data_IF_153208410416
#
_entry.id   IF_153208410416
#
_cell.length_a   1.000
_cell.length_b   1.000
_cell.length_c   1.000
_cell.angle_alpha   90.00
_cell.angle_beta   90.00
_cell.angle_gamma   90.00
#
_symmetry.space_group_name_H-M   'P 1'
#
loop_
_entity.id
_entity.type
_entity.pdbx_description
1 polymer ?
#
# COMPACT_ATOMS: atom_id res chain seq x y z
N UNK A 1 16.74 -15.30 -1.80
CA UNK A 1 18.05 -14.81 -0.66
C UNK A 1 18.00 -14.08 -1.67
N UNK A 2 17.69 -12.79 -0.95
CA UNK A 2 18.29 -10.91 -1.11
C UNK A 2 17.92 -10.36 0.05
N UNK A 3 19.07 -9.73 0.27
CA UNK A 3 19.27 -8.79 1.76
C UNK A 3 18.35 -7.47 1.67
N UNK A 4 17.85 -7.26 2.62
CA UNK A 4 18.81 -6.64 4.11
C UNK A 4 19.49 -5.45 3.91
N UNK A 5 18.50 -4.41 3.20
CA UNK A 5 18.58 -2.75 3.55
C UNK A 5 17.23 -2.41 2.84
N UNK A 6 16.37 -1.16 3.67
CA UNK A 6 16.04 -0.27 2.57
C UNK A 6 16.20 -0.05 1.89
N UNK A 7 15.93 -0.48 -0.02
CA UNK A 7 16.38 -0.10 -1.49
C UNK A 7 16.55 1.25 -1.44
N UNK A 8 17.40 1.77 -2.29
CA UNK A 8 17.51 3.33 -2.33
C UNK A 8 17.13 3.82 -2.86
N UNK A 9 15.97 3.68 -3.41
CA UNK A 9 14.50 4.00 -3.77
C UNK A 9 14.21 4.35 -2.45
N UNK A 10 13.77 3.83 -1.38
CA UNK A 10 12.73 3.68 -0.48
C UNK A 10 13.25 4.66 0.45
N UNK A 11 14.28 5.13 1.10
CA UNK A 11 15.23 6.16 1.99
C UNK A 11 14.87 7.25 0.75
N UNK A 12 15.45 7.87 -0.24
CA UNK A 12 14.88 8.85 -1.32
C UNK A 12 13.14 9.22 -0.97
N UNK A 13 12.30 7.85 -0.94
CA UNK A 13 10.62 8.43 -0.83
C UNK A 13 10.50 8.57 0.33
N UNK A 14 10.96 8.21 1.48
CA UNK A 14 10.99 8.26 3.05
C UNK A 14 11.38 10.43 3.01
N UNK A 15 12.83 10.64 2.36
CA UNK A 15 12.98 11.84 2.39
C UNK A 15 12.04 12.77 1.64
N UNK A 16 11.77 12.19 0.36
CA UNK A 16 10.41 12.95 -0.49
C UNK A 16 9.31 13.05 0.51
N UNK A 17 8.91 12.22 1.06
CA UNK A 17 8.03 12.20 2.18
C UNK A 17 8.01 13.41 3.61
N UNK A 18 8.92 13.33 3.82
CA UNK A 18 9.53 14.24 5.28
C UNK A 18 9.25 15.81 4.62
N UNK A 19 10.10 15.85 3.33
CA UNK A 19 9.97 17.58 2.87
C UNK A 19 8.29 18.05 2.92
N UNK A 20 7.35 16.75 2.14
CA UNK A 20 6.62 17.26 1.45
C UNK A 20 5.37 17.40 3.10
N UNK A 21 5.83 16.36 4.54
CA UNK A 21 5.45 17.18 5.62
C UNK A 21 5.57 18.55 6.04
N UNK A 22 6.67 18.26 6.13
CA UNK A 22 6.91 19.73 6.35
C UNK A 22 6.05 20.93 5.37
N UNK A 23 6.45 20.71 4.51
CA UNK A 23 5.56 21.94 3.33
C UNK A 23 3.84 22.04 3.61
N UNK A 24 3.27 20.64 4.35
CA UNK A 24 2.02 20.57 4.75
C UNK A 24 1.79 20.43 6.56
N UNK A 25 2.64 21.02 7.10
CA UNK A 25 2.70 20.75 8.96
C UNK A 25 2.24 19.56 9.57
N UNK A 26 2.93 18.59 8.77
CA UNK A 26 2.16 17.52 9.19
C UNK A 26 3.52 16.18 10.01
N UNK A 27 3.04 16.51 11.32
CA UNK A 27 4.11 15.83 12.26
C UNK A 27 4.50 14.19 12.03
N UNK A 28 3.16 13.74 11.98
CA UNK A 28 3.32 12.08 12.07
C UNK A 28 2.32 11.81 10.82
N UNK A 29 2.99 10.80 9.75
CA UNK A 29 2.44 9.95 8.78
C UNK A 29 2.04 8.89 9.18
N UNK A 30 1.12 7.94 9.51
CA UNK A 30 0.61 6.54 9.84
C UNK A 30 -0.32 5.76 8.77
N UNK A 31 0.52 4.86 8.27
CA UNK A 31 0.05 4.03 6.74
C UNK A 31 -0.18 2.64 7.30
N UNK A 32 -1.21 2.10 6.76
CA UNK A 32 -1.63 0.69 6.88
C UNK A 32 -0.89 -0.32 6.06
N UNK A 33 -1.02 -1.80 6.28
CA UNK A 33 -0.59 -2.36 5.05
C UNK A 33 -1.24 -1.94 3.54
N UNK A 34 -0.48 -1.41 2.79
CA UNK A 34 -1.77 -1.08 1.84
C UNK A 34 -0.86 -0.17 0.83
N UNK A 35 -1.35 0.36 -0.55
CA UNK A 35 -0.72 0.95 -1.53
C UNK A 35 0.52 2.22 -1.36
N UNK A 36 -0.17 2.80 -0.52
CA UNK A 36 0.81 3.84 0.30
C UNK A 36 2.16 3.60 0.52
N UNK A 37 2.34 2.72 1.74
CA UNK A 37 3.73 1.49 2.18
C UNK A 37 4.02 1.10 1.36
N UNK A 38 3.16 0.43 0.42
CA UNK A 38 4.53 -0.65 -0.69
C UNK A 38 5.12 0.27 -1.66
N UNK A 39 4.39 1.40 -1.71
CA UNK A 39 5.17 2.51 -2.56
C UNK A 39 6.35 3.36 -2.18
N UNK A 40 6.18 3.16 -0.92
CA UNK A 40 7.07 4.12 0.20
C UNK A 40 8.28 2.64 0.27
N UNK A 41 8.17 1.60 0.83
CA UNK A 41 8.90 0.74 1.17
C UNK A 41 9.28 -0.43 0.38
N UNK A 42 8.49 -0.37 -0.97
CA UNK A 42 8.77 -1.43 -1.91
C UNK A 42 7.94 -3.08 -1.42
N UNK A 43 7.74 -3.14 -0.28
CA UNK A 43 7.57 -4.09 0.70
C UNK A 43 5.69 -4.14 1.56
N UNK A 44 4.93 -4.42 1.76
CA UNK A 44 3.78 -4.14 2.36
C UNK A 44 3.83 -5.63 3.38
N UNK A 45 3.31 -5.48 4.93
CA UNK A 45 2.83 -6.89 5.81
C UNK A 45 1.45 -7.16 5.33
N UNK A 46 1.25 -8.28 5.67
CA UNK A 46 -0.37 -8.75 5.61
C UNK A 46 -0.79 -8.29 5.73
N UNK A 47 -2.06 -7.96 5.36
CA UNK A 47 -3.51 -7.20 6.09
C UNK A 47 -4.15 -7.96 6.53
N UNK A 48 -4.71 -7.86 8.04
CA UNK A 48 -5.11 -8.71 9.15
C UNK A 48 -5.90 -8.01 10.09
N UNK A 49 -6.35 -8.56 10.83
CA UNK A 49 -7.05 -8.07 12.36
C UNK A 49 -5.69 -7.63 13.46
N UNK A 50 -4.64 -8.19 13.05
CA UNK A 50 -3.43 -7.57 13.36
C UNK A 50 -3.11 -6.05 13.36
N UNK A 51 -2.77 -5.20 14.03
CA UNK A 51 -2.54 -4.10 13.64
C UNK A 51 -1.11 -3.95 13.61
N UNK A 52 -0.73 -3.66 12.35
CA UNK A 52 0.35 -3.69 11.48
C UNK A 52 0.25 -2.02 11.04
N UNK A 53 1.57 -1.03 11.86
CA UNK A 53 1.46 0.10 11.00
C UNK A 53 2.77 0.86 10.71
N UNK A 54 3.24 1.29 9.77
CA UNK A 54 4.01 2.19 9.61
C UNK A 54 4.12 3.59 10.10
N UNK A 55 4.76 4.00 11.00
CA UNK A 55 4.33 5.60 11.79
C UNK A 55 5.95 6.22 11.17
N UNK A 56 5.94 7.07 10.49
CA UNK A 56 6.76 8.15 9.84
C UNK A 56 6.41 9.72 10.70
N UNK A 57 7.41 9.82 11.11
CA UNK A 57 7.93 11.00 11.91
C UNK A 57 9.09 11.87 11.01
N UNK A 58 8.92 13.14 11.32
CA UNK A 58 9.96 14.07 10.84
C UNK A 58 11.50 13.29 10.59
N UNK A 59 11.76 12.83 11.65
CA UNK A 59 13.36 12.38 11.97
C UNK A 59 13.34 10.71 11.88
N UNK A 60 12.55 10.12 12.83
CA UNK A 60 12.29 8.69 12.85
C UNK A 60 11.00 7.95 12.06
N UNK A 61 11.46 6.96 11.70
CA UNK A 61 10.02 6.36 11.35
C UNK A 61 10.28 4.62 11.83
N UNK A 62 9.11 3.57 12.17
CA UNK A 62 9.07 2.85 12.80
C UNK A 62 8.13 1.74 12.46
N UNK A 63 8.08 0.66 12.79
CA UNK A 63 6.40 0.20 12.36
C UNK A 63 5.91 -0.57 14.10
N UNK A 64 4.53 -0.25 14.21
CA UNK A 64 3.81 -1.47 15.19
C UNK A 64 3.94 -2.29 14.76
N UNK A 65 3.97 -3.64 15.30
CA UNK A 65 4.46 -5.17 14.21
C UNK A 65 3.92 -5.77 15.28
N UNK A 66 2.87 -7.15 15.01
CA UNK A 66 2.50 -8.12 15.47
C UNK A 66 3.67 -9.25 15.89
N UNK A 67 4.07 -9.71 16.95
CA UNK A 67 5.10 -10.49 17.03
C UNK A 67 5.15 -11.22 16.08
N UNK A 68 4.05 -12.07 15.65
CA UNK A 68 4.04 -12.93 14.37
C UNK A 68 4.28 -12.68 13.01
N UNK A 69 4.49 -11.53 12.46
CA UNK A 69 4.83 -11.22 11.23
C UNK A 69 6.04 -10.58 11.44
N UNK A 70 6.97 -10.13 12.58
CA UNK A 70 7.90 -9.52 13.09
C UNK A 70 8.98 -10.23 12.04
N UNK A 71 9.41 -11.06 11.96
CA UNK A 71 10.62 -11.84 11.19
C UNK A 71 10.28 -12.53 10.16
N UNK A 72 9.47 -11.79 9.58
CA UNK A 72 8.67 -12.23 8.05
C UNK A 72 9.09 -11.02 7.44
N UNK A 73 8.65 -9.75 8.47
CA UNK A 73 8.78 -8.34 7.73
C UNK A 73 10.19 -7.71 7.58
N UNK A 74 10.75 -8.26 9.20
CA UNK A 74 12.50 -7.93 8.76
C UNK A 74 13.48 -7.80 7.96
N UNK A 75 12.75 -9.16 6.94
CA UNK A 75 13.59 -9.69 5.56
C UNK A 75 13.78 -8.41 4.74
N UNK A 76 12.82 -7.28 4.74
CA UNK A 76 12.35 -6.47 3.86
C UNK A 76 12.58 -5.07 4.23
N UNK A 77 12.90 -4.90 5.88
CA UNK A 77 13.17 -3.31 6.05
C UNK A 77 14.26 -3.66 7.39
N UNK A 78 14.71 -2.23 7.14
CA UNK A 78 15.44 -1.86 8.38
C UNK A 78 15.54 -1.12 9.66
N UNK A 79 13.93 -0.33 9.28
CA UNK A 79 13.37 0.22 10.43
C UNK A 79 12.96 -0.46 11.24
N UNK A 80 12.62 0.06 12.83
CA UNK A 80 12.87 -0.44 14.10
C UNK A 80 11.22 -0.96 14.21
N UNK A 81 11.17 -2.18 15.44
CA UNK A 81 9.51 -2.40 15.00
C UNK A 81 9.29 -2.13 16.43
N UNK A 82 8.26 -2.35 16.84
CA UNK A 82 7.59 -2.20 18.30
C UNK A 82 6.35 -3.18 18.05
N UNK A 83 7.19 -4.37 18.80
CA UNK A 83 6.41 -5.32 18.63
C UNK A 83 5.12 -5.72 19.71
N UNK A 84 4.57 -6.28 19.28
CA UNK A 84 3.26 -6.77 20.48
C UNK A 84 2.83 -8.20 20.31
N UNK A 85 2.09 -8.63 21.25
CA UNK A 85 1.49 -10.25 21.05
C UNK A 85 -0.02 -10.10 21.83
N UNK A 86 -0.96 -10.91 20.64
CA UNK A 86 -2.11 -11.62 21.20
C UNK A 86 -2.58 -11.15 22.46
N UNK A 87 -1.95 -11.83 23.41
CA UNK A 87 -2.21 -11.90 25.09
C UNK A 87 -1.75 -10.46 25.66
N UNK A 88 -1.24 -9.57 25.32
CA UNK A 88 -1.20 -8.20 25.75
C UNK A 88 -1.62 -7.32 24.56
N UNK A 89 -1.88 -7.46 23.69
CA UNK A 89 -2.40 -6.52 22.44
C UNK A 89 -1.65 -5.35 22.20
N UNK A 90 -1.87 -4.55 21.50
CA UNK A 90 -0.74 -3.19 20.90
C UNK A 90 -0.63 -1.83 21.67
N UNK A 91 -1.55 -1.61 23.08
CA UNK A 91 -1.27 -0.34 23.81
C UNK A 91 0.21 0.06 23.86
N UNK A 92 0.49 -0.63 24.79
CA UNK A 92 2.21 -0.46 25.09
C UNK A 92 3.09 0.12 24.06
N UNK A 93 2.81 -1.37 22.94
CA UNK A 93 3.83 -1.19 21.80
C UNK A 93 3.82 0.17 20.96
N UNK A 94 2.16 0.53 20.73
CA UNK A 94 1.78 1.53 20.32
C UNK A 94 2.41 3.03 20.83
N UNK A 95 2.18 3.16 21.84
CA UNK A 95 2.83 4.00 22.86
C UNK A 95 3.78 4.38 22.83
N UNK A 96 5.18 3.41 23.04
CA UNK A 96 6.41 3.23 22.64
C UNK A 96 6.72 3.69 20.96
N UNK A 97 6.00 3.18 20.19
CA UNK A 97 6.09 3.56 18.63
C UNK A 97 6.19 4.82 18.63
N UNK A 98 4.55 5.47 19.32
CA UNK A 98 4.26 6.72 18.58
C UNK A 98 5.52 7.68 19.60
N UNK A 99 5.91 7.40 20.57
CA UNK A 99 7.45 8.18 21.63
C UNK A 99 8.53 7.87 20.57
N UNK A 100 8.44 6.97 19.96
CA UNK A 100 9.98 6.95 19.03
C UNK A 100 9.96 7.82 17.78
N UNK A 101 8.48 7.65 17.12
CA UNK A 101 8.14 8.06 15.92
C UNK A 101 8.50 9.67 15.66
N UNK A 102 7.18 10.26 16.72
CA UNK A 102 6.43 11.63 16.74
C UNK A 102 6.34 12.24 18.35
N UNK A 103 7.44 12.21 19.25
CA UNK A 103 7.03 12.17 20.61
C UNK A 103 6.26 13.51 21.22
N UNK A 104 5.81 14.46 19.79
CA UNK A 104 5.28 15.86 19.91
C UNK A 104 4.10 15.89 19.53
N UNK A 105 3.71 14.89 18.61
CA UNK A 105 2.90 15.01 17.06
C UNK A 105 1.69 16.31 17.20
N UNK A 106 1.44 17.36 17.09
CA UNK A 106 0.36 18.55 17.01
C UNK A 106 -0.60 17.99 15.54
N UNK A 107 -0.17 17.11 14.56
CA UNK A 107 -0.93 16.79 13.74
C UNK A 107 -0.56 15.47 13.17
N UNK A 108 -1.56 14.59 13.15
CA UNK A 108 -0.64 13.46 11.70
C UNK A 108 -1.65 12.84 10.53
N UNK A 109 -1.34 12.11 9.72
CA UNK A 109 -1.88 11.78 8.33
C UNK A 109 -2.42 10.28 8.70
N UNK A 110 -3.14 10.07 8.58
CA UNK A 110 -4.01 8.45 8.16
C UNK A 110 -4.05 8.15 6.43
N UNK A 111 -3.35 6.63 6.56
CA UNK A 111 -3.71 6.21 5.17
C UNK A 111 -5.20 6.19 5.05
N UNK A 112 -5.87 6.62 3.85
CA UNK A 112 -7.34 6.56 3.90
C UNK A 112 -7.94 5.22 3.88
N UNK A 113 -7.33 4.09 3.38
CA UNK A 113 -7.79 2.72 3.90
C UNK A 113 -7.50 2.09 4.86
N UNK A 114 -7.47 2.65 5.69
CA UNK A 114 -6.66 2.16 7.00
C UNK A 114 -7.59 1.78 7.81
N UNK A 115 -8.10 0.77 8.04
CA UNK A 115 -8.92 -0.22 9.07
C UNK A 115 -9.78 0.37 9.92
N UNK A 116 -11.06 1.04 10.31
CA UNK A 116 -10.96 2.08 11.27
C UNK A 116 -10.99 1.49 12.51
N UNK A 117 -10.42 0.39 12.88
CA UNK A 117 -10.06 0.05 14.46
C UNK A 117 -8.77 0.34 14.77
N UNK A 118 -7.91 0.13 13.46
CA UNK A 118 -6.77 1.01 13.79
C UNK A 118 -6.30 2.56 13.44
N UNK A 119 -7.75 2.71 13.05
CA UNK A 119 -7.51 4.46 13.05
C UNK A 119 -7.61 4.89 14.15
N UNK A 120 -8.52 4.32 14.82
CA UNK A 120 -9.44 4.57 16.27
C UNK A 120 -7.92 4.54 16.79
N UNK A 121 -7.46 3.27 17.11
CA UNK A 121 -5.91 3.41 18.05
C UNK A 121 -5.29 4.68 18.00
N UNK A 122 -4.61 5.45 16.95
CA UNK A 122 -4.24 6.34 16.64
C UNK A 122 -4.79 7.64 16.97
N UNK A 123 -6.39 7.88 16.95
CA UNK A 123 -6.91 8.97 17.50
C UNK A 123 -7.08 8.49 18.94
N UNK A 124 -7.53 7.95 19.71
CA UNK A 124 -7.87 8.01 20.70
C UNK A 124 -6.01 8.29 21.48
N UNK A 125 -5.02 7.65 20.81
CA UNK A 125 -3.61 8.04 21.45
C UNK A 125 -2.90 9.33 21.11
N UNK A 126 -3.82 10.37 20.35
CA UNK A 126 -3.17 11.49 20.17
C UNK A 126 -4.40 12.36 19.79
N UNK A 127 -5.23 12.46 21.18
CA UNK A 127 -6.66 13.05 21.72
C UNK A 127 -6.42 14.50 20.91
N UNK A 128 -5.25 15.07 20.84
CA UNK A 128 -5.05 16.65 20.83
C UNK A 128 -4.55 17.18 19.53
N UNK A 129 -4.46 16.32 18.71
CA UNK A 129 -3.37 16.43 17.27
C UNK A 129 -4.48 16.36 16.40
N UNK A 130 -4.34 17.54 15.24
CA UNK A 130 -5.18 17.08 14.20
C UNK A 130 -5.13 16.93 13.56
N UNK A 131 -5.83 15.72 13.36
CA UNK A 131 -6.04 14.32 12.04
C UNK A 131 -6.52 14.86 10.94
N UNK A 132 -5.56 14.41 9.60
CA UNK A 132 -5.49 14.26 8.01
C UNK A 132 -5.70 12.96 7.80
N UNK A 133 -5.91 13.38 6.15
CA UNK A 133 -5.86 11.64 5.41
C UNK A 133 -4.24 12.14 4.95
N UNK A 134 -3.47 11.42 4.29
CA UNK A 134 -2.39 11.04 3.86
C UNK A 134 -2.46 11.49 2.30
N UNK A 135 -3.35 12.07 1.20
CA UNK A 135 -3.72 12.22 0.39
C UNK A 135 -2.83 13.89 -0.07
N UNK A 136 -2.74 14.46 1.27
CA UNK A 136 -1.64 15.76 0.83
C UNK A 136 0.11 15.07 1.48
N UNK A 137 0.45 14.28 1.58
CA UNK A 137 1.33 14.08 1.66
C UNK A 137 2.18 12.99 1.25
N UNK A 138 1.79 11.44 1.47
CA UNK A 138 2.20 10.27 0.38
C UNK A 138 1.48 10.14 -0.86
N UNK A 139 0.43 10.46 -0.85
CA UNK A 139 -0.87 10.41 -1.81
C UNK A 139 -0.59 11.43 -2.74
N UNK A 140 -0.14 12.52 -2.61
CA UNK A 140 0.37 13.90 -3.46
C UNK A 140 1.95 13.13 -4.24
N UNK A 141 2.51 12.51 -3.37
CA UNK A 141 4.14 12.29 -4.24
C UNK A 141 3.59 11.05 -4.95
N UNK A 142 2.62 10.43 -4.84
CA UNK A 142 2.34 9.14 -5.81
C UNK A 142 1.55 9.58 -6.91
N UNK A 143 0.75 10.90 -6.79
CA UNK A 143 0.27 11.50 -7.95
C UNK A 143 1.19 11.76 -9.38
N UNK A 144 2.65 12.42 -8.75
CA UNK A 144 3.24 12.37 -9.96
C UNK A 144 4.46 11.07 -9.92
N UNK A 145 4.47 10.69 -11.29
CA UNK A 145 4.91 9.98 -11.41
C UNK A 145 6.69 9.76 -12.16
N UNK A 146 7.68 8.91 -11.39
CA UNK A 146 9.27 9.06 -12.01
C UNK A 146 8.92 8.50 -13.46
N UNK A 147 9.90 8.57 -14.05
CA UNK A 147 10.56 7.84 -15.29
C UNK A 147 9.79 7.05 -15.76
N UNK A 148 10.42 5.58 -13.84
CA UNK A 148 10.72 4.03 -14.13
C UNK A 148 9.16 4.10 -13.86
N UNK A 149 8.83 4.65 -13.37
CA UNK A 149 7.33 4.34 -12.61
C UNK A 149 6.11 4.04 -14.34
N UNK A 150 6.84 5.59 -14.88
CA UNK A 150 5.77 5.56 -16.15
C UNK A 150 6.78 4.67 -17.12
N UNK A 151 7.40 3.75 -17.16
CA UNK A 151 7.94 3.11 -17.83
C UNK A 151 7.12 1.15 -17.93
N UNK A 152 7.50 1.12 -16.17
CA UNK A 152 6.66 -0.04 -15.56
C UNK A 152 5.10 0.14 -16.20
N UNK A 153 4.62 1.51 -16.00
CA UNK A 153 2.84 1.75 -16.64
C UNK A 153 3.06 1.10 -18.05
N UNK A 154 3.59 1.57 -18.77
CA UNK A 154 3.80 1.48 -19.94
C UNK A 154 3.82 0.18 -20.24
N UNK A 155 4.83 -0.79 -20.18
CA UNK A 155 5.15 -1.91 -20.25
C UNK A 155 3.96 -2.83 -19.83
N UNK A 156 3.11 -2.69 -18.41
CA UNK A 156 1.54 -3.15 -18.36
C UNK A 156 0.87 -2.98 -19.13
N UNK A 157 0.69 -1.75 -20.01
CA UNK A 157 -0.61 -0.99 -20.93
C UNK A 157 0.10 -2.12 -22.29
N UNK A 158 1.69 -2.65 -22.32
CA UNK A 158 1.39 -3.28 -23.97
C UNK A 158 0.80 -4.82 -23.33
N UNK A 159 1.10 -5.47 -22.08
CA UNK A 159 0.63 -6.63 -21.56
C UNK A 159 -1.26 -6.72 -21.86
N UNK A 160 -1.79 -5.37 -21.65
CA UNK A 160 -3.05 -5.30 -21.18
C UNK A 160 -3.61 -5.51 -23.09
N UNK A 161 -2.76 -4.81 -24.08
CA UNK A 161 -2.91 -4.39 -25.29
C UNK A 161 -3.30 -6.07 -26.07
N UNK A 162 -2.26 -6.77 -25.17
CA UNK A 162 -1.86 -8.02 -25.72
C UNK A 162 -3.27 -8.76 -25.59
N UNK A 163 -3.58 -8.81 -24.37
CA UNK A 163 -4.74 -9.32 -23.27
C UNK A 163 -5.97 -8.98 -24.45
N UNK A 164 -6.28 -7.96 -24.44
CA UNK A 164 -7.44 -7.73 -25.62
C UNK A 164 -7.20 -8.17 -26.97
N UNK A 165 -6.15 -8.27 -27.40
CA UNK A 165 -6.04 -8.86 -28.74
C UNK A 165 -6.38 -10.47 -28.41
N UNK A 166 -6.18 -11.41 -27.69
CA UNK A 166 -6.56 -12.66 -27.14
C UNK A 166 -7.79 -12.40 -27.06
N UNK A 167 -8.54 -11.51 -26.33
CA UNK A 167 -9.94 -11.46 -26.26
C UNK A 167 -10.32 -11.52 -27.63
N UNK A 168 -10.31 -10.57 -28.25
CA UNK A 168 -10.96 -10.63 -29.51
C UNK A 168 -10.46 -11.73 -30.87
N UNK A 169 -9.33 -12.26 -30.40
CA UNK A 169 -9.21 -13.67 -30.68
C UNK A 169 -9.80 -15.13 -30.70
N UNK A 170 -10.32 -14.80 -29.29
CA UNK A 170 -11.47 -15.91 -28.86
C UNK A 170 -13.06 -15.16 -29.18
N UNK A 171 -13.40 -14.32 -29.24
CA UNK A 171 -14.39 -14.09 -30.18
C UNK A 171 -14.83 -15.16 -31.18
N UNK A 172 -16.12 -15.86 -30.74
CA UNK A 172 -16.95 -16.58 -31.84
C UNK A 172 -18.74 -16.40 -31.40
N UNK A 173 -18.86 -17.08 -32.43
CA UNK A 173 -20.74 -17.52 -31.84
C UNK A 173 -20.91 -18.34 -31.03
N UNK A 174 -21.57 -18.65 -29.80
CA UNK A 174 -21.58 -19.09 -28.60
C UNK A 174 -20.38 -19.30 -27.24
N UNK A 175 -19.42 -18.47 -27.94
CA UNK A 175 -18.82 -18.55 -26.35
C UNK A 175 -19.38 -17.74 -25.48
N UNK A 176 -18.79 -18.51 -24.28
CA UNK A 176 -19.18 -17.57 -22.91
C UNK A 176 -18.32 -16.65 -22.54
N UNK A 177 -18.28 -15.34 -21.69
CA UNK A 177 -17.72 -14.20 -20.79
C UNK A 177 -16.68 -15.00 -19.96
N UNK A 178 -17.04 -16.32 -19.30
CA UNK A 178 -16.03 -16.99 -18.98
C UNK A 178 -15.12 -17.85 -19.71
N UNK A 179 -15.23 -18.08 -20.52
CA UNK A 179 -14.28 -18.80 -21.65
C UNK A 179 -13.20 -17.18 -22.63
N UNK A 180 -13.59 -16.09 -22.28
CA UNK A 180 -13.36 -15.30 -22.83
C UNK A 180 -12.46 -14.81 -21.52
N UNK A 181 -12.78 -14.72 -20.84
CA UNK A 181 -12.22 -14.43 -19.50
C UNK A 181 -10.91 -15.01 -18.85
N UNK A 182 -11.10 -16.70 -19.51
CA UNK A 182 -9.69 -17.76 -19.35
C UNK A 182 -8.73 -17.29 -20.27
N UNK A 183 -9.22 -16.85 -21.81
CA UNK A 183 -8.50 -16.59 -22.46
C UNK A 183 -7.21 -14.95 -22.17
N UNK A 184 -8.24 -14.25 -21.70
CA UNK A 184 -7.62 -12.81 -20.96
C UNK A 184 -6.43 -13.26 -19.85
N UNK A 185 -6.95 -14.18 -18.75
CA UNK A 185 -6.39 -14.52 -18.16
C UNK A 185 -5.47 -14.96 -18.05
N UNK A 186 -5.18 -16.09 -19.52
CA UNK A 186 -3.79 -16.83 -20.04
C UNK A 186 -2.98 -15.63 -20.53
N UNK A 187 -3.53 -14.69 -21.48
CA UNK A 187 -2.64 -13.81 -21.95
C UNK A 187 -1.78 -13.01 -21.30
N UNK A 188 -2.35 -12.93 -19.97
CA UNK A 188 -1.75 -11.92 -18.23
C UNK A 188 -0.41 -12.67 -18.06
N UNK A 189 -0.94 -14.11 -18.11
CA UNK A 189 -0.40 -15.13 -17.36
C UNK A 189 1.18 -15.42 -18.59
N UNK A 190 1.02 -15.45 -19.69
CA UNK A 190 1.55 -15.42 -20.66
C UNK A 190 3.10 -14.04 -20.66
N UNK A 191 2.62 -13.42 -20.04
CA UNK A 191 3.48 -12.27 -20.27
C UNK A 191 3.84 -12.12 -18.70
N UNK A 192 4.30 -13.10 -18.10
CA UNK A 192 4.50 -12.86 -16.34
C UNK A 192 3.53 -11.82 -15.54
N UNK A 193 2.18 -11.79 -16.04
CA UNK A 193 1.37 -10.67 -15.19
C UNK A 193 -0.32 -11.41 -14.49
N UNK A 194 -0.61 -10.84 -13.06
CA UNK A 194 -1.53 -11.14 -13.47
C UNK A 194 -2.62 -10.08 -13.11
N UNK A 195 -3.69 -9.99 -13.47
CA UNK A 195 -5.05 -9.01 -13.57
C UNK A 195 -5.54 -9.13 -11.89
N UNK A 196 -5.46 -7.98 -11.32
CA UNK A 196 -5.93 -7.40 -10.18
C UNK A 196 -7.26 -7.69 -10.44
N UNK A 197 -8.18 -7.26 -11.65
CA UNK A 197 -9.50 -7.31 -11.69
C UNK A 197 -10.21 -7.76 -13.74
N UNK A 198 -10.84 -8.74 -13.95
CA UNK A 198 -11.20 -8.18 -15.35
C UNK A 198 -12.90 -8.35 -15.41
N UNK A 199 -13.94 -7.84 -16.68
CA UNK A 199 -14.68 -7.55 -16.45
C UNK A 199 -15.12 -7.92 -17.70
N UNK A 200 -15.68 -9.51 -18.24
CA UNK A 200 -16.16 -9.64 -19.50
C UNK A 200 -17.64 -9.58 -19.62
N UNK A 201 -18.07 -8.55 -20.27
CA UNK A 201 -19.45 -8.52 -20.47
C UNK A 201 -20.05 -8.74 -22.01
N UNK A 202 -20.98 -9.48 -21.99
CA UNK A 202 -21.41 -9.66 -23.33
C UNK A 202 -23.31 -8.89 -23.53
N UNK A 203 -23.59 -8.51 -24.90
CA UNK A 203 -24.95 -7.75 -24.97
C UNK A 203 -25.42 -7.22 -24.00
N UNK A 204 -26.55 -7.59 -23.43
CA UNK A 204 -27.53 -7.26 -22.35
C UNK A 204 -26.48 -7.08 -21.00
N UNK A 205 -25.44 -7.39 -20.57
CA UNK A 205 -24.54 -7.67 -19.75
C UNK A 205 -23.56 -6.27 -19.91
N UNK A 206 -23.22 -5.66 -20.87
CA UNK A 206 -22.33 -4.60 -21.19
C UNK A 206 -23.26 -2.79 -20.53
N UNK A 207 -24.43 -3.51 -19.82
CA UNK A 207 -24.89 -1.88 -19.83
C UNK A 207 -24.90 -2.27 -18.05
N UNK A 208 -24.13 -3.09 -17.09
CA UNK A 208 -23.47 -3.83 -16.09
C UNK A 208 -22.03 -3.09 -16.06
N UNK A 209 -21.74 -2.35 -15.48
CA UNK A 209 -20.15 -1.38 -15.74
C UNK A 209 -19.56 -2.89 -14.16
N UNK A 210 -20.08 -2.97 -13.40
CA UNK A 210 -19.27 -3.81 -12.59
C UNK A 210 -19.83 -5.37 -12.64
N UNK A 211 -20.27 -5.93 -14.13
CA UNK A 211 -21.10 -7.46 -14.26
C UNK A 211 -19.54 -8.38 -13.39
#
# INVERSE_FOLDING_TARGET
MAQGSAKPQAAERLARLRRKMADTGTDLVALAPGAHLRWLLGFVPAADERASLCLIGQKQACFLMPALNAEDSRQHTDLPFFEWKDDTGPDKALAEALAFAAPKAGSFALDETMRADHALMLVDALPRATRSFASATVGALRMVKSAEEIALLKENAKIADFAQAAARAALAEGVSESELAKAVQAAFAANGAQPTFAILAIGPNSAYPHH
#
